data_IF_888980626993
#
_entry.id   IF_888980626993
#
_cell.length_a   1.000
_cell.length_b   1.000
_cell.length_c   1.000
_cell.angle_alpha   90.00
_cell.angle_beta   90.00
_cell.angle_gamma   90.00
#
_symmetry.space_group_name_H-M   'P 1'
#
loop_
_entity.id
_entity.type
_entity.pdbx_description
1 polymer ?
#
# COMPACT_ATOMS: atom_id res chain seq x y z
N UNK A 1 8.26 5.56 -13.89
CA UNK A 1 8.66 4.20 -12.67
C UNK A 1 7.03 3.17 -12.13
N UNK A 2 7.09 1.99 -11.95
CA UNK A 2 6.26 1.35 -11.28
C UNK A 2 7.09 0.38 -10.42
N UNK A 3 6.60 0.65 -9.34
CA UNK A 3 7.33 -0.19 -8.16
C UNK A 3 6.59 -1.47 -7.78
N UNK A 4 6.89 -2.34 -6.94
CA UNK A 4 5.65 -3.54 -6.66
C UNK A 4 6.87 -3.76 -5.27
N UNK A 5 5.75 -3.72 -4.09
CA UNK A 5 6.23 -3.67 -2.80
C UNK A 5 5.88 -5.38 -2.04
N UNK A 6 5.74 -6.10 -1.90
CA UNK A 6 5.10 -7.27 -1.00
C UNK A 6 5.38 -6.36 0.80
N UNK A 7 3.89 -6.62 1.56
CA UNK A 7 3.79 -6.24 2.45
C UNK A 7 3.32 -6.93 3.38
N UNK A 8 3.55 -7.49 4.38
CA UNK A 8 3.02 -8.63 5.25
C UNK A 8 2.06 -7.59 6.35
N UNK A 9 0.65 -7.94 6.31
CA UNK A 9 -0.47 -7.05 7.15
C UNK A 9 -0.63 -7.75 8.69
N UNK A 10 -0.02 -6.92 9.80
CA UNK A 10 -0.09 -7.47 11.14
C UNK A 10 -1.51 -7.33 11.89
N UNK A 11 -1.15 -7.64 12.71
CA UNK A 11 -3.15 -7.26 13.16
C UNK A 11 -3.43 -6.02 13.74
N UNK A 12 -2.50 -4.79 13.81
CA UNK A 12 -3.01 -3.66 13.62
C UNK A 12 -3.89 -3.31 12.53
N UNK A 13 -3.46 -4.08 11.30
CA UNK A 13 -4.02 -4.34 9.82
C UNK A 13 -3.83 -2.53 9.17
N UNK A 14 -2.64 -2.53 9.26
CA UNK A 14 -1.59 -1.26 9.24
C UNK A 14 -0.64 -1.60 7.95
N UNK A 15 -0.91 -0.67 7.04
CA UNK A 15 0.68 -1.09 6.10
C UNK A 15 0.94 0.68 5.99
N UNK A 16 2.03 1.03 6.05
CA UNK A 16 2.74 2.07 5.77
C UNK A 16 3.66 2.83 4.65
N UNK A 17 2.89 3.30 3.41
CA UNK A 17 3.91 3.29 2.32
C UNK A 17 3.56 5.11 2.09
N UNK A 18 5.25 5.30 1.67
CA UNK A 18 5.38 6.72 0.93
C UNK A 18 4.61 7.75 1.86
N UNK A 19 4.80 7.35 3.50
CA UNK A 19 4.26 8.59 4.29
C UNK A 19 2.82 8.68 4.61
N UNK A 20 2.21 7.77 3.64
CA UNK A 20 0.68 7.27 4.19
C UNK A 20 0.44 5.84 4.80
N UNK A 21 -0.33 6.23 5.83
CA UNK A 21 -0.99 4.85 6.05
C UNK A 21 -2.34 4.43 6.23
N UNK A 22 -2.09 3.15 5.54
CA UNK A 22 -3.54 2.44 4.82
C UNK A 22 -3.85 1.60 5.95
N UNK A 23 -4.96 1.91 6.38
CA UNK A 23 -5.66 0.45 6.63
C UNK A 23 -6.28 -0.43 5.86
N UNK A 24 -6.27 -1.83 5.70
CA UNK A 24 -6.17 -3.17 5.18
C UNK A 24 -7.95 -3.44 5.72
N UNK A 25 -8.78 -3.73 5.12
CA UNK A 25 -9.82 -4.77 5.35
C UNK A 25 -9.33 -5.77 6.19
N UNK A 26 -10.08 -6.42 7.24
CA UNK A 26 -9.99 -7.10 8.18
C UNK A 26 -9.83 -8.44 7.94
N UNK A 27 -10.25 -9.03 6.58
CA UNK A 27 -10.11 -10.36 6.24
C UNK A 27 -8.29 -10.58 5.80
N UNK A 28 -8.14 -9.07 5.39
CA UNK A 28 -6.43 -9.65 4.91
C UNK A 28 -5.62 -9.72 5.99
N UNK A 29 -6.21 -9.36 7.65
CA UNK A 29 -5.31 -9.55 8.60
C UNK A 29 -4.29 -11.06 8.28
N UNK A 30 -2.68 -10.75 8.81
CA UNK A 30 -2.19 -11.96 8.95
C UNK A 30 -1.60 -12.53 7.40
N UNK A 31 -1.88 -11.69 6.47
CA UNK A 31 -1.35 -11.87 5.34
C UNK A 31 -0.80 -11.27 4.34
N UNK A 32 -0.21 -11.64 3.64
CA UNK A 32 0.90 -10.83 2.15
C UNK A 32 -0.45 -9.82 1.04
N UNK A 33 -0.01 -8.35 1.26
CA UNK A 33 -0.54 -7.71 0.24
C UNK A 33 0.56 -7.03 -0.73
N UNK A 34 0.25 -6.79 -1.90
CA UNK A 34 0.77 -6.48 -3.03
C UNK A 34 0.65 -4.85 -3.02
N UNK A 35 1.63 -4.17 -3.23
CA UNK A 35 1.74 -2.32 -3.44
C UNK A 35 2.40 -2.45 -4.31
N UNK A 36 1.37 -1.41 -5.53
CA UNK A 36 1.54 -0.48 -6.40
C UNK A 36 2.16 0.50 -6.38
N UNK A 37 2.60 1.12 -6.63
CA UNK A 37 3.41 2.51 -6.60
C UNK A 37 3.71 2.93 -8.19
N UNK A 38 2.60 3.60 -8.58
CA UNK A 38 3.07 4.49 -9.99
C UNK A 38 3.25 5.53 -9.79
N UNK A 39 5.01 6.02 -9.68
CA UNK A 39 5.18 7.21 -9.20
C UNK A 39 5.02 7.81 -9.84
N UNK A 40 4.89 8.19 -11.41
CA UNK A 40 4.44 9.28 -12.25
C UNK A 40 3.29 10.16 -12.12
N UNK A 41 1.94 8.94 -11.57
CA UNK A 41 0.46 9.68 -11.71
C UNK A 41 0.47 10.24 -10.03
N UNK A 42 1.64 9.41 -9.14
CA UNK A 42 1.59 9.42 -7.69
C UNK A 42 0.46 8.89 -6.91
N UNK A 43 0.29 6.98 -7.16
CA UNK A 43 -0.86 6.55 -6.91
C UNK A 43 -0.11 5.35 -6.27
N UNK A 44 -0.65 4.77 -5.30
CA UNK A 44 -0.48 3.29 -4.54
C UNK A 44 -1.57 2.99 -4.44
N UNK A 45 -1.76 1.71 -5.05
CA UNK A 45 -2.46 0.62 -5.22
C UNK A 45 -2.30 -0.60 -4.57
N UNK A 46 -3.14 -1.10 -3.45
CA UNK A 46 -3.10 -2.36 -2.45
C UNK A 46 -4.09 -3.17 -3.08
N UNK A 47 -3.17 -4.24 -3.55
CA UNK A 47 -4.32 -5.26 -4.27
C UNK A 47 -3.46 -6.95 -3.34
N UNK A 48 -4.71 -7.72 -3.30
CA UNK A 48 -4.82 -9.06 -2.36
C UNK A 48 -4.09 -10.13 -2.96
N UNK A 49 -3.76 -11.60 -2.45
CA UNK A 49 -2.80 -12.41 -2.77
C UNK A 49 -3.85 -12.78 -3.98
N UNK A 50 -4.98 -12.62 -4.32
CA UNK A 50 -6.00 -13.36 -5.24
C UNK A 50 -5.97 -12.24 -6.48
N UNK A 51 -5.26 -11.44 -6.12
CA UNK A 51 -5.48 -10.04 -7.08
C UNK A 51 -6.49 -8.91 -6.85
N UNK A 52 -7.27 -8.80 -6.17
CA UNK A 52 -8.46 -8.19 -5.83
C UNK A 52 -7.55 -6.61 -5.13
N UNK A 53 -8.54 -5.83 -5.75
CA UNK A 53 -7.66 -4.30 -5.35
C UNK A 53 -8.74 -3.97 -4.18
N UNK A 54 -8.08 -3.53 -3.10
CA UNK A 54 -8.56 -3.28 -1.44
C UNK A 54 -8.18 -2.00 -1.33
N UNK A 55 -7.28 -0.95 -1.88
CA UNK A 55 -7.13 0.19 -1.91
C UNK A 55 -6.35 0.57 -2.93
N UNK A 56 -7.23 2.09 -3.40
CA UNK A 56 -6.39 2.49 -4.59
C UNK A 56 -6.41 4.73 -4.29
N UNK A 57 -5.77 5.24 -4.09
CA UNK A 57 -5.42 6.02 -3.94
C UNK A 57 -4.58 6.85 -4.31
N UNK A 58 -4.15 8.53 -4.07
CA UNK A 58 -2.89 9.31 -4.47
C UNK A 58 -2.26 9.31 -3.45
N UNK A 59 -1.19 9.30 -3.37
CA UNK A 59 0.10 10.08 -2.15
C UNK A 59 0.30 11.54 -2.48
N UNK A 60 0.92 12.15 -1.79
CA UNK A 60 1.59 13.11 -1.32
C UNK A 60 3.18 12.50 -1.17
N UNK A 61 4.05 12.89 -1.95
CA UNK A 61 5.63 12.92 -1.26
C UNK A 61 5.60 13.60 -0.41
N UNK A 62 5.48 13.45 0.34
CA UNK A 62 6.38 14.31 2.02
C UNK A 62 7.64 14.45 1.57
N UNK A 63 8.38 15.56 1.36
CA UNK A 63 9.15 16.32 1.37
C UNK A 63 9.90 15.74 2.30
N UNK A 64 10.58 14.88 2.49
CA UNK A 64 10.96 14.67 4.21
C UNK A 64 12.56 14.41 3.41
N UNK A 65 13.54 15.27 3.37
CA UNK A 65 14.80 14.68 3.24
C UNK A 65 14.67 16.56 4.05
N UNK A 66 15.14 15.88 5.09
CA UNK A 66 15.86 16.94 6.63
C UNK A 66 17.59 16.00 6.74
#
# INVERSE_FOLDING_TARGET
GRIEVVRFVRSNRRVDLFGKRITVPEDQTHQYVTAIIKVRSKRVIIVTGDGQIIHDDTFNLANTLR
#
